data_IF_021414753912
#
_entry.id   IF_021414753912
#
_cell.length_a   1.000
_cell.length_b   1.000
_cell.length_c   1.000
_cell.angle_alpha   90.00
_cell.angle_beta   90.00
_cell.angle_gamma   90.00
#
_symmetry.space_group_name_H-M   'P 1'
#
loop_
_entity.id
_entity.type
_entity.pdbx_description
1 polymer ?
#
# COMPACT_ATOMS: atom_id res chain seq x y z
N UNK A 1 -14.75 25.56 1.05
CA UNK A 1 -14.25 25.96 0.20
C UNK A 1 -13.00 25.12 -0.20
N UNK A 2 -13.00 24.83 -1.77
CA UNK A 2 -12.03 24.11 -2.25
C UNK A 2 -10.62 24.91 -2.52
N UNK A 3 -9.62 24.64 -1.94
CA UNK A 3 -8.32 25.28 -2.12
C UNK A 3 -7.55 24.87 -3.02
N UNK A 4 -6.95 25.64 -4.01
CA UNK A 4 -6.09 25.59 -5.00
C UNK A 4 -5.37 24.85 -4.27
N UNK A 5 -4.88 23.33 -5.35
CA UNK A 5 -3.47 22.61 -4.80
C UNK A 5 -2.25 22.73 -5.15
N UNK A 6 -2.16 24.29 -5.77
CA UNK A 6 -0.56 24.73 -5.71
C UNK A 6 -0.46 25.79 -4.39
N UNK A 7 -1.49 25.86 -3.83
CA UNK A 7 -1.59 26.39 -2.54
C UNK A 7 -1.00 25.86 -1.31
N UNK A 8 -1.33 24.61 -1.26
CA UNK A 8 -1.19 23.46 -0.60
C UNK A 8 0.12 23.30 -0.34
N UNK A 9 1.09 23.52 0.61
CA UNK A 9 2.76 22.90 0.70
C UNK A 9 2.97 21.70 1.75
N UNK A 10 2.16 21.55 2.23
CA UNK A 10 2.26 20.67 3.68
C UNK A 10 0.81 19.82 3.97
N UNK A 11 0.78 18.41 3.73
CA UNK A 11 0.03 17.72 4.06
C UNK A 11 -0.06 16.65 5.34
N UNK A 12 -1.16 16.68 6.13
CA UNK A 12 -0.86 15.62 7.10
C UNK A 12 -1.68 14.46 6.82
N UNK A 13 -1.38 13.28 6.51
CA UNK A 13 -1.94 11.91 6.65
C UNK A 13 -2.18 11.23 7.23
N UNK A 14 -3.31 11.46 7.79
CA UNK A 14 -4.26 10.58 8.81
C UNK A 14 -4.93 9.07 8.44
N UNK A 15 -5.26 8.95 7.03
CA UNK A 15 -6.21 7.76 6.77
C UNK A 15 -7.51 8.18 6.60
N UNK A 16 -7.90 9.38 7.01
CA UNK A 16 -9.23 9.42 6.69
C UNK A 16 -9.83 10.69 6.20
N UNK A 17 -9.01 12.01 6.24
CA UNK A 17 -8.93 13.22 5.64
C UNK A 17 -8.25 13.88 4.44
N UNK A 18 -7.73 12.88 3.27
CA UNK A 18 -7.28 13.46 2.76
C UNK A 18 -8.20 13.77 1.60
N UNK A 19 -8.13 15.20 0.80
CA UNK A 19 -8.74 15.63 -0.29
C UNK A 19 -8.27 15.50 -1.34
N UNK A 20 -9.14 15.38 -2.70
CA UNK A 20 -8.48 15.52 -3.84
C UNK A 20 -7.80 16.98 -3.97
N UNK A 21 -7.75 17.99 -3.68
CA UNK A 21 -6.54 18.83 -3.64
C UNK A 21 -5.34 18.40 -3.18
N UNK A 22 -5.05 18.44 -2.09
CA UNK A 22 -4.63 17.67 -1.13
C UNK A 22 -3.91 16.45 -1.39
N UNK A 23 -4.47 15.52 -2.37
CA UNK A 23 -3.70 14.56 -3.02
C UNK A 23 -2.08 15.18 -4.40
N UNK A 24 -3.82 15.91 -5.32
CA UNK A 24 -3.13 16.66 -6.11
C UNK A 24 -1.66 17.48 -6.05
N UNK A 25 -1.39 18.06 -4.89
CA UNK A 25 -0.82 18.81 -4.05
C UNK A 25 0.24 18.38 -3.71
N UNK A 26 -0.14 16.52 -3.23
CA UNK A 26 1.30 15.77 -3.26
C UNK A 26 2.19 15.18 -4.07
N UNK A 27 1.04 14.83 -5.16
CA UNK A 27 1.56 14.19 -6.52
C UNK A 27 1.72 15.18 -7.55
N UNK A 28 1.58 16.08 -7.70
CA UNK A 28 1.88 17.01 -8.63
C UNK A 28 2.61 18.28 -8.37
N UNK A 29 2.65 18.56 -7.23
CA UNK A 29 2.93 20.21 -6.71
C UNK A 29 4.05 20.23 -5.17
N UNK A 30 4.91 19.04 -5.41
CA UNK A 30 5.58 18.45 -4.49
C UNK A 30 5.66 18.86 -2.98
N UNK A 31 4.10 19.10 -2.49
CA UNK A 31 3.79 19.27 -1.10
C UNK A 31 4.47 18.11 -0.31
N UNK A 32 4.77 18.86 1.17
CA UNK A 32 5.30 17.57 1.68
C UNK A 32 4.63 16.69 2.62
N UNK A 33 4.60 15.95 3.43
CA UNK A 33 4.09 15.09 3.64
C UNK A 33 4.28 14.22 5.28
N UNK A 34 3.42 14.45 6.29
CA UNK A 34 3.83 14.08 7.19
C UNK A 34 2.74 12.99 7.88
N UNK A 35 3.04 11.97 8.44
CA UNK A 35 1.70 10.94 8.97
C UNK A 35 1.30 11.22 10.66
N UNK A 36 0.33 11.70 10.52
CA UNK A 36 -0.62 12.39 11.93
C UNK A 36 -0.12 10.94 12.65
N UNK A 37 0.44 11.17 14.39
CA UNK A 37 0.82 10.24 15.35
C UNK A 37 -0.57 9.35 15.54
N UNK A 38 -1.69 9.74 15.05
CA UNK A 38 -2.82 9.01 15.37
C UNK A 38 -2.75 7.40 14.46
N UNK A 39 -2.04 8.11 13.11
CA UNK A 39 -2.30 7.50 12.31
C UNK A 39 -1.14 5.79 12.30
N UNK A 40 -0.02 6.54 12.88
CA UNK A 40 1.20 5.65 13.38
C UNK A 40 0.61 4.84 14.32
N UNK A 41 -0.15 4.94 15.17
CA UNK A 41 -0.69 4.11 16.71
C UNK A 41 -1.48 3.01 15.38
N UNK A 42 -2.42 3.70 14.90
CA UNK A 42 -3.32 2.79 14.13
C UNK A 42 -2.74 1.47 13.69
N UNK A 43 -1.35 2.33 12.88
CA UNK A 43 -0.75 1.16 11.55
C UNK A 43 -0.04 0.60 12.71
N UNK A 44 0.75 0.43 13.93
CA UNK A 44 1.36 -0.47 14.80
C UNK A 44 0.26 -1.40 15.52
N UNK A 45 -0.73 -1.25 15.86
CA UNK A 45 -1.95 -1.73 16.13
C UNK A 45 -2.55 -2.93 15.58
N UNK A 46 -2.85 -2.10 14.08
CA UNK A 46 -2.65 -3.14 12.91
C UNK A 46 -1.42 -4.05 12.80
N UNK A 47 -0.37 -3.86 12.35
CA UNK A 47 0.69 -4.71 12.15
C UNK A 47 0.98 -5.86 14.06
N UNK A 48 0.86 -5.44 14.67
CA UNK A 48 0.85 -6.20 15.96
C UNK A 48 -0.14 -7.16 15.84
N UNK A 49 -1.32 -7.10 15.40
CA UNK A 49 -2.41 -7.97 14.85
C UNK A 49 -2.02 -8.63 13.80
N UNK A 50 -1.19 -8.40 12.72
CA UNK A 50 -0.50 -9.13 11.77
C UNK A 50 0.35 -10.25 12.28
N UNK A 51 1.50 -10.36 12.96
CA UNK A 51 2.08 -10.76 14.00
C UNK A 51 1.77 -11.82 14.91
N UNK A 52 1.46 -11.24 15.24
CA UNK A 52 0.08 -12.43 16.39
C UNK A 52 -0.83 -13.46 15.37
N UNK A 53 -1.49 -13.12 14.67
CA UNK A 53 -1.97 -13.90 13.38
C UNK A 53 -0.51 -15.20 12.91
N UNK A 54 0.57 -14.28 12.59
CA UNK A 54 1.48 -14.83 11.67
C UNK A 54 2.21 -15.98 13.02
N UNK A 55 2.16 -15.34 14.66
CA UNK A 55 3.03 -16.31 15.54
C UNK A 55 2.50 -17.57 15.70
N UNK A 56 0.28 -17.37 15.69
CA UNK A 56 -0.18 -18.34 15.93
C UNK A 56 -0.83 -19.43 14.85
N UNK A 57 0.29 -19.61 13.80
CA UNK A 57 0.10 -20.57 12.45
C UNK A 57 -1.59 -20.07 11.97
N UNK A 58 -2.59 -19.27 12.17
CA UNK A 58 -3.57 -19.15 11.78
C UNK A 58 -3.45 -18.55 10.26
N UNK A 59 -4.63 -19.51 9.41
CA UNK A 59 -4.87 -19.08 8.27
C UNK A 59 -5.26 -17.72 7.64
N UNK A 60 -4.75 -16.78 7.73
CA UNK A 60 -5.17 -15.40 7.01
C UNK A 60 -4.78 -15.01 5.53
N UNK A 61 -5.96 -14.33 4.95
CA UNK A 61 -5.73 -14.61 3.12
C UNK A 61 -4.87 -13.23 3.18
N UNK A 62 -4.13 -13.50 2.54
CA UNK A 62 -2.90 -12.29 2.25
C UNK A 62 -2.04 -12.30 2.95
N UNK A 63 -2.09 -12.96 4.94
CA UNK A 63 -1.08 -12.29 5.68
C UNK A 63 -0.30 -13.51 5.88
N UNK A 64 -0.81 -14.93 6.10
CA UNK A 64 -0.27 -16.15 5.85
C UNK A 64 -0.49 -17.03 4.53
N UNK A 65 -0.78 -16.74 3.97
CA UNK A 65 -1.72 -17.54 2.67
C UNK A 65 -1.01 -16.70 0.89
N UNK A 66 -1.00 -17.60 0.05
CA UNK A 66 -0.76 -16.46 -0.99
C UNK A 66 -1.90 -16.33 -1.68
N UNK A 67 -2.83 -15.37 -2.94
CA UNK A 67 -3.52 -14.57 -3.05
C UNK A 67 -4.44 -15.05 -4.47
N UNK A 68 -5.45 -15.20 -4.87
CA UNK A 68 -6.01 -15.71 -5.76
C UNK A 68 -6.37 -17.22 -5.57
N UNK A 69 -5.64 -17.24 -6.46
CA UNK A 69 -5.98 -19.34 -6.78
C UNK A 69 -5.12 -19.61 -5.62
N UNK A 70 -4.44 -19.20 -4.73
CA UNK A 70 -3.23 -19.67 -3.85
C UNK A 70 -3.78 -19.17 -2.54
N UNK A 71 -4.99 -18.56 -2.13
CA UNK A 71 -5.43 -18.29 -0.97
C UNK A 71 -5.35 -19.65 -0.01
N UNK A 72 -5.61 -20.72 -0.25
CA UNK A 72 -5.27 -21.69 0.63
C UNK A 72 -4.18 -22.30 0.96
N UNK A 73 -3.02 -21.53 0.09
CA UNK A 73 -1.52 -22.37 0.83
C UNK A 73 -0.90 -21.68 1.40
N UNK A 74 -0.76 -22.24 2.75
CA UNK A 74 -0.41 -21.58 3.62
C UNK A 74 0.92 -21.26 3.34
N UNK A 75 2.04 -20.11 4.15
CA UNK A 75 2.71 -19.65 3.63
C UNK A 75 4.06 -19.65 5.17
N UNK A 76 5.23 -20.83 5.14
CA UNK A 76 5.73 -20.57 6.33
C UNK A 76 6.14 -19.10 6.78
N UNK A 77 6.20 -18.79 8.23
CA UNK A 77 6.81 -17.58 8.59
C UNK A 77 8.29 -17.45 8.29
N UNK A 78 9.15 -18.02 7.96
CA UNK A 78 10.40 -17.73 7.39
C UNK A 78 10.50 -17.19 5.80
N UNK A 79 8.97 -17.38 5.31
CA UNK A 79 9.38 -17.08 3.87
C UNK A 79 7.84 -15.84 3.96
N UNK A 80 7.28 -15.29 5.07
CA UNK A 80 6.82 -14.49 4.83
C UNK A 80 7.08 -12.97 3.96
N UNK A 81 8.01 -13.15 4.16
CA UNK A 81 9.09 -11.85 3.93
C UNK A 81 8.97 -11.78 2.01
N UNK A 82 10.00 -12.89 1.99
CA UNK A 82 10.25 -13.54 0.50
C UNK A 82 8.60 -13.20 -0.22
N UNK A 83 7.58 -13.81 0.15
CA UNK A 83 6.33 -13.75 -0.32
C UNK A 83 5.45 -11.98 -0.36
N UNK A 84 5.57 -11.03 0.49
CA UNK A 84 5.91 -9.68 0.23
C UNK A 84 6.77 -9.46 -0.20
N UNK A 85 8.13 -9.46 -0.72
CA UNK A 85 8.65 -9.13 -1.92
C UNK A 85 8.25 -9.53 -3.08
N UNK A 86 8.33 -11.12 -3.69
CA UNK A 86 7.50 -11.34 -4.32
C UNK A 86 6.42 -10.75 -4.79
N UNK A 87 5.38 -10.37 -3.95
CA UNK A 87 3.80 -9.84 -4.24
C UNK A 87 4.65 -8.33 -5.28
N UNK A 88 5.16 -7.64 -4.67
CA UNK A 88 5.49 -6.34 -5.22
C UNK A 88 6.14 -6.73 -6.44
N UNK A 89 6.55 -7.18 -6.64
CA UNK A 89 7.88 -7.37 -8.01
C UNK A 89 6.59 -8.41 -8.90
N UNK A 90 5.94 -8.83 -8.65
CA UNK A 90 4.75 -9.73 -9.75
C UNK A 90 3.86 -8.39 -10.11
N UNK A 91 3.41 -7.23 -9.07
CA UNK A 91 2.75 -5.87 -9.36
C UNK A 91 3.22 -5.09 -9.99
N UNK A 92 4.82 -5.09 -10.42
CA UNK A 92 5.51 -4.05 -10.79
C UNK A 92 5.49 -4.32 -12.39
N UNK A 93 5.10 -2.90 -12.64
CA UNK A 93 4.61 -2.54 -14.18
C UNK A 93 5.21 -1.07 -14.69
N UNK A 94 5.89 -1.21 -15.49
CA UNK A 94 6.71 0.35 -16.11
C UNK A 94 5.43 1.19 -16.74
N UNK A 95 5.20 1.85 -16.56
CA UNK A 95 3.99 3.01 -17.36
C UNK A 95 4.13 2.84 -18.73
N UNK A 96 5.58 2.93 -19.34
CA UNK A 96 5.88 3.29 -20.91
C UNK A 96 5.74 1.58 -21.38
N UNK A 97 6.42 0.37 -20.46
CA UNK A 97 6.20 -0.90 -21.33
C UNK A 97 4.70 -1.35 -21.07
N UNK A 98 3.70 -0.64 -20.39
CA UNK A 98 1.95 -0.80 -20.38
C UNK A 98 1.61 -0.47 -21.61
N UNK A 99 1.72 0.67 -21.81
CA UNK A 99 1.06 1.71 -22.81
C UNK A 99 1.76 0.83 -24.09
N UNK A 100 3.19 0.69 -24.55
CA UNK A 100 3.66 -0.24 -25.62
C UNK A 100 3.00 -1.48 -25.77
N UNK A 101 2.56 -2.44 -24.52
CA UNK A 101 2.26 -3.75 -24.94
C UNK A 101 0.26 -3.11 -25.84
N UNK A 102 -0.13 -2.31 -24.94
CA UNK A 102 -1.33 -1.95 -25.39
C UNK A 102 -1.59 -1.64 -26.42
N UNK A 103 -0.91 -0.48 -27.32
CA UNK A 103 -0.22 0.05 -28.57
C UNK A 103 -0.15 -1.38 -29.83
N UNK A 104 0.88 -1.77 -29.43
CA UNK A 104 0.89 -3.36 -30.05
C UNK A 104 -0.43 -4.39 -30.22
N UNK A 105 -1.00 -3.76 -29.39
CA UNK A 105 -2.28 -5.19 -29.42
C UNK A 105 -1.86 -6.53 -28.95
N UNK A 106 -1.02 -6.29 -27.68
CA UNK A 106 -0.78 -7.90 -27.17
C UNK A 106 -2.08 -8.01 -26.07
#
# INVERSE_FOLDING_TARGET
MIMNPTAIKHVVVDGHSLTLESFVAIARYNATVELAPSALEAMQKSRALAEKIAAEGRVAYGITTGFGEFQKVAVPKEMSNQLSTNLILSHCTCLLYTSDAADEGL
#
